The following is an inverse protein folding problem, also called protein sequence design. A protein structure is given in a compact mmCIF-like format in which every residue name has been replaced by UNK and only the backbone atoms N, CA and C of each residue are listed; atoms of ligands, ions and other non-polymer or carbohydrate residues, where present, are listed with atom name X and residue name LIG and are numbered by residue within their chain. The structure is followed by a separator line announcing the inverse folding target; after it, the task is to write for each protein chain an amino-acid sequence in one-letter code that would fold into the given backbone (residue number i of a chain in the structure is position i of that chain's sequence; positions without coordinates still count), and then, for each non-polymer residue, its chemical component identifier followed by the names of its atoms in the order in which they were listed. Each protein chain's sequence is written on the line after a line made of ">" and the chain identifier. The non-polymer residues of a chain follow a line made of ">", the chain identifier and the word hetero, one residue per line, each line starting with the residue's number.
data_IF_572208030103
#
_entry.id   IF_572208030103
#
_cell.length_a   1.000
_cell.length_b   1.000
_cell.length_c   1.000
_cell.angle_alpha   90.00
_cell.angle_beta   90.00
_cell.angle_gamma   90.00
#
_symmetry.space_group_name_H-M   'P 1'
#
loop_
_entity.id
_entity.type
_entity.pdbx_description
1 polymer ?
#
# COMPACT_ATOMS: atom_id res chain seq x y z
N UNK A 1 -6.95 -1.31 3.91
CA UNK A 1 -7.57 -2.72 4.83
C UNK A 1 -6.60 -2.74 6.19
N UNK A 2 -7.59 -2.90 7.35
CA UNK A 2 -7.15 -2.62 8.64
C UNK A 2 -6.54 -4.01 8.86
N UNK A 3 -5.44 -4.20 9.71
CA UNK A 3 -4.58 -5.79 9.45
C UNK A 3 -4.68 -5.44 11.18
N UNK A 4 -4.45 -6.56 11.71
CA UNK A 4 -3.76 -6.67 13.57
C UNK A 4 -2.62 -6.03 13.75
N UNK A 5 -3.03 -5.22 14.89
CA UNK A 5 -1.83 -4.13 15.65
C UNK A 5 -0.22 -4.89 15.35
N UNK A 6 -0.05 -6.60 15.95
CA UNK A 6 0.69 -7.24 15.90
C UNK A 6 1.31 -7.10 14.30
N UNK A 7 1.14 -7.05 13.20
CA UNK A 7 1.38 -7.52 12.05
C UNK A 7 1.10 -5.92 11.49
N UNK A 8 1.05 -4.53 11.97
CA UNK A 8 1.15 -3.34 11.18
C UNK A 8 2.47 -2.76 11.30
N UNK A 9 3.37 -3.14 11.63
CA UNK A 9 4.71 -2.81 11.42
C UNK A 9 5.20 -3.25 10.21
N UNK A 10 4.75 -4.37 10.05
CA UNK A 10 4.99 -4.99 8.41
C UNK A 10 4.49 -4.57 7.15
N UNK A 11 3.76 -3.48 7.16
CA UNK A 11 3.16 -3.04 6.28
C UNK A 11 3.08 -1.48 5.47
N UNK A 12 3.13 -0.83 4.53
CA UNK A 12 2.89 0.72 4.66
C UNK A 12 1.94 0.76 5.27
N UNK A 13 1.51 1.85 6.20
CA UNK A 13 0.44 2.34 7.11
C UNK A 13 0.26 3.66 6.77
N UNK A 14 -1.18 4.00 6.13
CA UNK A 14 -1.65 5.12 6.13
C UNK A 14 -2.49 6.07 7.60
N UNK A 15 -2.35 6.82 7.77
CA UNK A 15 -2.75 8.07 8.78
C UNK A 15 -4.04 8.94 8.17
N UNK A 16 -5.13 8.44 8.51
CA UNK A 16 -5.88 8.84 7.79
C UNK A 16 -6.71 10.16 8.80
N UNK A 17 -7.61 11.49 8.56
CA UNK A 17 -8.74 11.81 9.09
C UNK A 17 -10.05 11.29 9.47
N UNK A 18 -11.05 11.58 9.67
CA UNK A 18 -12.69 11.35 9.42
C UNK A 18 -13.19 11.47 8.42
N UNK A 19 -12.34 12.29 7.01
CA UNK A 19 -13.05 11.96 5.59
C UNK A 19 -11.88 10.97 4.66
N UNK A 20 -11.27 10.38 5.55
CA UNK A 20 -10.79 9.23 5.04
C UNK A 20 -9.11 10.30 4.06
N UNK A 21 -9.14 11.45 4.28
CA UNK A 21 -7.91 12.02 3.92
C UNK A 21 -6.44 11.65 4.81
N UNK A 22 -5.78 11.06 3.48
CA UNK A 22 -4.43 10.92 4.15
C UNK A 22 -3.89 11.90 4.56
N UNK A 23 -3.34 12.01 5.92
CA UNK A 23 -2.44 13.01 6.46
C UNK A 23 -1.26 12.62 6.34
N UNK A 24 -0.37 11.17 6.91
CA UNK A 24 1.02 10.43 6.88
C UNK A 24 0.31 9.76 6.23
N UNK A 25 1.87 9.06 5.78
CA UNK A 25 2.49 7.58 5.46
C UNK A 25 3.48 6.83 5.71
N UNK A 26 3.51 6.12 6.66
CA UNK A 26 4.88 5.23 6.82
C UNK A 26 5.01 4.33 6.60
N UNK A 27 6.20 3.74 6.17
CA UNK A 27 6.48 2.31 5.42
C UNK A 27 7.36 1.89 6.44
N UNK A 28 6.57 0.44 6.34
CA UNK A 28 6.90 -0.38 7.80
C UNK A 28 7.83 0.35 8.94
N UNK A 29 6.70 1.13 9.69
CA UNK A 29 7.15 1.71 10.51
C UNK A 29 7.53 1.04 12.24
N UNK A 30 8.59 1.16 13.14
CA UNK A 30 8.86 0.62 14.55
C UNK A 30 7.67 0.79 15.47
N UNK A 31 6.98 1.74 15.30
CA UNK A 31 6.13 2.24 15.73
C UNK A 31 5.18 2.64 15.10
N UNK A 32 3.69 1.95 15.10
CA UNK A 32 2.74 2.51 13.83
C UNK A 32 1.98 3.25 14.46
N UNK A 33 1.34 4.00 14.02
CA UNK A 33 0.47 5.12 14.32
C UNK A 33 -1.03 4.51 13.92
N UNK A 34 -1.08 3.85 13.09
CA UNK A 34 -1.83 3.51 12.44
C UNK A 34 -2.18 1.84 11.64
N UNK A 35 -3.20 0.99 12.02
CA UNK A 35 -3.44 -0.06 11.34
C UNK A 35 -4.20 -0.54 10.05
N UNK A 36 -4.44 0.94 9.44
CA UNK A 36 -4.48 0.99 7.90
C UNK A 36 -3.26 0.86 7.01
N UNK A 37 -3.46 -0.72 6.60
CA UNK A 37 -2.39 -0.98 5.62
C UNK A 37 -2.66 -0.83 3.92
N UNK A 38 -2.00 -0.51 3.51
CA UNK A 38 -1.79 -0.26 2.10
C UNK A 38 -1.64 -1.53 1.50
N UNK A 39 -2.79 -1.88 -0.09
CA UNK A 39 -2.37 -2.85 -0.13
C UNK A 39 -1.70 -2.98 -1.80
N UNK A 40 -1.08 -1.78 -1.44
CA UNK A 40 -0.32 -1.53 -2.97
C UNK A 40 -1.09 -1.46 -4.36
N UNK A 41 -2.65 -0.68 -3.83
CA UNK A 41 -3.12 -0.69 -5.06
C UNK A 41 -3.52 1.18 -4.91
N UNK A 42 -3.26 1.36 -6.14
CA UNK A 42 -3.50 2.97 -6.19
C UNK A 42 -4.24 3.55 -7.22
N UNK A 43 -5.36 4.65 -7.47
CA UNK A 43 -5.72 5.59 -8.68
C UNK A 43 -5.05 6.52 -8.61
N UNK A 44 -4.45 7.07 -9.30
CA UNK A 44 -4.17 8.57 -9.84
C UNK A 44 -4.80 9.03 -11.08
N UNK A 45 -4.92 10.71 -10.67
CA UNK A 45 -4.65 11.23 -11.80
C UNK A 45 -3.68 10.84 -12.66
N UNK A 46 -3.58 10.55 -13.93
CA UNK A 46 -2.12 10.15 -14.84
C UNK A 46 -1.67 11.73 -14.97
N UNK A 47 -1.60 12.49 -15.46
CA UNK A 47 -0.71 14.17 -15.17
C UNK A 47 0.14 14.16 -14.13
N UNK A 48 -0.72 13.85 -12.81
CA UNK A 48 -0.06 13.85 -11.72
C UNK A 48 1.19 12.85 -11.19
N UNK A 49 0.08 11.75 -12.00
CA UNK A 49 1.66 10.15 -11.35
C UNK A 49 2.42 10.60 -12.39
N UNK A 50 1.80 11.16 -13.76
CA UNK A 50 3.35 11.20 -14.78
C UNK A 50 4.47 12.08 -13.74
N UNK A 51 3.74 13.57 -13.80
CA UNK A 51 4.71 14.65 -12.96
C UNK A 51 5.93 13.74 -11.87
N UNK A 52 5.01 13.10 -10.91
CA UNK A 52 6.22 12.26 -9.63
C UNK A 52 7.08 11.35 -10.33
N UNK A 53 6.65 10.50 -10.94
CA UNK A 53 7.16 9.51 -11.57
C UNK A 53 8.58 10.13 -12.18
N UNK A 54 7.91 11.05 -13.25
CA UNK A 54 9.47 11.93 -13.73
C UNK A 54 10.29 12.43 -12.91
N UNK A 55 9.78 13.02 -12.11
CA UNK A 55 10.85 13.84 -11.32
C UNK A 55 11.89 12.88 -10.23
N UNK A 56 10.89 11.79 -9.95
CA UNK A 56 11.31 10.76 -8.78
C UNK A 56 12.69 9.77 -9.84
N UNK A 57 12.56 9.58 -11.25
CA UNK A 57 13.63 9.01 -11.59
C UNK A 57 14.71 9.48 -12.04
N UNK A 58 14.32 11.55 -12.25
CA UNK A 58 15.82 11.87 -11.99
C UNK A 58 16.23 12.06 -10.59
N UNK A 59 15.80 11.98 -9.90
CA UNK A 59 16.35 11.81 -8.20
C UNK A 59 17.77 10.58 -8.01
N UNK A 60 18.61 11.10 -8.14
CA UNK A 60 19.57 10.04 -7.84
C UNK A 60 19.70 9.25 -5.96
N UNK A 61 18.97 10.14 -5.28
CA UNK A 61 18.77 9.46 -4.32
C UNK A 61 17.32 8.66 -3.62
N UNK A 62 16.70 8.63 -4.95
CA UNK A 62 15.48 7.72 -5.11
C UNK A 62 15.44 6.67 -5.21
N UNK A 63 15.00 5.55 -4.37
CA UNK A 63 14.55 4.06 -4.50
C UNK A 63 13.57 3.54 -5.77
N UNK A 64 12.86 4.81 -6.20
CA UNK A 64 12.05 4.55 -7.01
C UNK A 64 10.87 3.58 -6.77
N UNK A 65 10.35 3.86 -5.28
CA UNK A 65 9.00 3.11 -4.30
C UNK A 65 7.91 3.63 -3.90
N UNK A 66 6.78 3.16 -4.52
CA UNK A 66 5.94 4.18 -4.20
C UNK A 66 5.48 4.89 -2.94
N UNK A 67 5.94 3.49 -1.37
CA UNK A 67 5.53 3.75 0.20
C UNK A 67 6.96 4.72 0.39
N UNK A 68 7.95 4.96 -0.31
CA UNK A 68 9.14 5.62 0.36
C UNK A 68 9.44 6.91 -0.45
N UNK A 69 8.89 7.01 -1.67
CA UNK A 69 9.30 8.32 -2.22
C UNK A 69 8.29 8.67 -2.86
N UNK A 70 7.27 8.12 -3.64
CA UNK A 70 6.09 8.83 -4.32
C UNK A 70 5.22 9.35 -3.52
N UNK A 71 4.78 8.61 -3.01
CA UNK A 71 3.69 8.80 -1.80
C UNK A 71 3.80 10.06 -0.96
N UNK A 72 5.23 9.78 0.36
CA UNK A 72 5.41 11.16 0.58
C UNK A 72 5.70 11.96 -0.05
N UNK A 73 6.07 12.33 -1.06
CA UNK A 73 6.15 13.33 -1.91
C UNK A 73 5.06 13.85 -2.16
N UNK A 74 4.38 13.28 -2.58
CA UNK A 74 2.63 14.07 -2.94
C UNK A 74 2.12 14.77 -1.78
N UNK A 75 2.58 13.59 -0.08
CA UNK A 75 1.79 14.21 0.98
C UNK A 75 2.80 15.87 1.43
N UNK A 76 4.16 15.23 0.92
CA UNK A 76 4.83 17.04 1.37
C UNK A 76 4.49 17.87 0.32
N UNK A 77 3.58 17.67 -0.68
CA UNK A 77 3.66 18.95 -1.72
C UNK A 77 1.86 19.41 -1.40
N UNK A 78 1.18 18.93 -0.19
CA UNK A 78 -0.01 19.13 0.05
C UNK A 78 -1.14 18.39 -1.15
N UNK A 79 -0.54 17.28 -1.92
CA UNK A 79 -1.74 16.81 -2.44
C UNK A 79 -2.85 15.92 -2.05
N UNK A 80 -4.10 16.13 -2.33
CA UNK A 80 -5.11 15.77 -1.97
C UNK A 80 -4.73 14.31 -2.23
N UNK A 81 -5.06 13.28 -0.66
CA UNK A 81 -5.27 11.71 -1.44
C UNK A 81 -6.15 11.20 -0.29
N UNK A 82 -6.69 10.33 -0.67
CA UNK A 82 -7.64 9.68 0.24
C UNK A 82 -7.69 7.96 0.61
N UNK A 83 -8.12 7.79 1.47
CA UNK A 83 -8.33 6.28 1.44
C UNK A 83 -9.36 5.44 1.13
N UNK A 84 -9.74 4.03 0.56
CA UNK A 84 -10.47 3.55 0.22
C UNK A 84 -10.37 2.28 1.21
N UNK A 85 -11.19 2.22 2.46
CA UNK A 85 -11.46 1.07 2.99
C UNK A 85 -11.59 -0.23 2.86
N UNK A 86 -10.61 -1.10 2.05
CA UNK A 86 -11.46 -2.33 1.30
C UNK A 86 -11.80 -2.93 2.77
N UNK A 87 -12.90 -3.85 2.54
CA UNK A 87 -13.44 -4.84 3.46
C UNK A 87 -13.57 -6.53 2.79
N UNK A 88 -12.78 -7.55 2.97
CA UNK A 88 -12.50 -8.52 1.86
C UNK A 88 -11.59 -9.56 2.45
N UNK A 89 -10.95 -10.34 1.79
CA UNK A 89 -10.26 -11.29 1.59
C UNK A 89 -9.14 -10.81 0.70
N UNK A 90 -7.52 -10.29 1.39
CA UNK A 90 -6.64 -10.06 0.92
C UNK A 90 -5.29 -10.39 1.35
N UNK A 91 -3.86 -10.91 0.95
CA UNK A 91 -3.28 -10.95 1.03
C UNK A 91 -1.93 -10.92 0.42
N UNK A 92 -0.88 -10.66 1.02
CA UNK A 92 0.76 -10.07 0.36
C UNK A 92 1.05 -11.01 -0.11
N UNK A 93 1.03 -11.59 -0.81
CA UNK A 93 1.56 -13.08 -1.46
C UNK A 93 3.09 -12.88 -1.59
N UNK A 94 4.08 -11.76 -1.81
CA UNK A 94 5.08 -11.63 -1.75
C UNK A 94 5.96 -12.10 -0.28
N UNK A 95 5.31 -12.31 0.74
CA UNK A 95 5.68 -12.35 2.07
C UNK A 95 4.89 -13.76 2.66
N UNK A 96 4.79 -14.93 1.73
CA UNK A 96 4.12 -16.04 2.33
C UNK A 96 5.33 -16.68 2.26
N UNK A 97 5.51 -17.02 3.82
CA UNK A 97 6.92 -18.59 3.92
C UNK A 97 6.76 -19.50 3.18
N UNK A 98 5.56 -19.85 2.54
CA UNK A 98 4.97 -21.17 1.57
C UNK A 98 5.54 -20.80 0.10
N UNK A 99 6.36 -19.60 0.24
CA UNK A 99 6.53 -19.38 -1.42
C UNK A 99 8.15 -19.30 -1.69
N UNK A 100 8.45 -20.59 -1.87
CA UNK A 100 9.35 -21.31 -2.76
C UNK A 100 8.44 -20.75 -4.10
N UNK A 101 8.97 -20.09 -4.83
CA UNK A 101 8.57 -19.70 -6.40
C UNK A 101 6.91 -19.86 -6.50
N UNK A 102 6.04 -19.34 -6.65
CA UNK A 102 4.45 -19.75 -6.79
C UNK A 102 4.25 -20.44 -7.71
N UNK A 103 4.01 -21.32 -7.69
CA UNK A 103 3.52 -22.44 -8.45
C UNK A 103 1.82 -21.70 -8.80
N UNK A 104 1.83 -22.08 -9.59
CA UNK A 104 0.41 -20.96 -10.18
C UNK A 104 -0.88 -22.03 -9.40
N UNK A 105 -0.71 -23.85 -9.06
CA UNK A 105 -1.42 -24.42 -8.51
C UNK A 105 -1.75 -23.34 -7.02
N UNK A 106 -1.02 -22.23 -6.11
CA UNK A 106 -1.29 -22.06 -5.53
C UNK A 106 -2.13 -20.42 -5.30
N UNK A 107 -2.34 -20.48 -6.70
CA UNK A 107 -3.38 -19.43 -7.04
C UNK A 107 -4.74 -19.73 -7.35
N UNK A 108 -4.89 -21.28 -8.04
CA UNK A 108 -6.09 -21.88 -8.09
C UNK A 108 -7.20 -22.28 -6.56
N UNK A 109 -6.40 -22.70 -5.65
CA UNK A 109 -6.53 -22.76 -4.45
C UNK A 109 -6.89 -21.92 -3.74
N UNK A 110 -6.29 -20.65 -3.42
CA UNK A 110 -7.24 -19.43 -3.24
C UNK A 110 -8.33 -19.08 -3.74
N UNK A 111 -8.46 -19.64 -5.21
CA UNK A 111 -9.73 -18.90 -5.83
C UNK A 111 -11.23 -20.03 -5.46
N UNK A 112 -10.73 -21.07 -4.99
CA UNK A 112 -11.53 -22.45 -4.67
C UNK A 112 -12.76 -22.40 -3.57
N UNK A 113 -12.59 -21.30 -2.60
CA UNK A 113 -12.98 -20.87 -1.38
C UNK A 113 -13.63 -19.94 -1.25
N UNK A 114 -14.32 -19.28 -2.29
CA UNK A 114 -14.80 -17.99 -2.43
C UNK A 114 -16.46 -18.32 -2.27
N UNK A 115 -17.20 -18.61 -1.98
CA UNK A 115 -18.78 -18.46 -1.94
C UNK A 115 -19.33 -17.92 -3.15
N UNK A 116 -19.81 -17.80 -4.09
CA UNK A 116 -19.99 -16.96 -4.79
C UNK A 116 -21.77 -16.46 -4.19
N UNK A 117 -21.86 -15.20 -3.87
CA UNK A 117 -23.23 -14.75 -4.31
C UNK A 117 -23.74 -14.01 -4.99
#
# INVERSE_FOLDING_TARGET
>A
MEVPWSEASRFGLMVTDEDDRINAFQEKPKEPKSNLASMGIYIFNWDILKKYLTEDEADPNSENDFGKNVIPNLLKDGRRMYAYHFSGYWKDVARSPACGRPTWRSWTEAFRHQPVR
#
